data_IF_334870018818
#
_entry.id   IF_334870018818
#
_cell.length_a   1.000
_cell.length_b   1.000
_cell.length_c   1.000
_cell.angle_alpha   90.00
_cell.angle_beta   90.00
_cell.angle_gamma   90.00
#
_symmetry.space_group_name_H-M   'P 1'
#
loop_
_entity.id
_entity.type
_entity.pdbx_description
1 polymer ?
#
# COMPACT_ATOMS: atom_id res chain seq x y z
N UNK A 1 9.51 8.15 13.67
CA UNK A 1 10.01 9.77 12.85
C UNK A 1 9.31 11.32 13.55
N UNK A 2 10.13 11.81 13.82
CA UNK A 2 9.52 13.30 13.57
C UNK A 2 9.57 14.43 12.76
N UNK A 3 8.66 15.29 12.54
CA UNK A 3 9.26 16.35 11.90
C UNK A 3 9.33 17.15 13.32
N UNK A 4 10.18 18.39 13.38
CA UNK A 4 10.75 19.24 14.13
C UNK A 4 10.26 21.24 12.89
N UNK A 5 9.47 20.91 12.24
CA UNK A 5 8.78 22.40 11.44
C UNK A 5 7.18 21.56 11.62
N UNK A 6 6.89 22.19 10.48
CA UNK A 6 4.97 22.12 10.08
C UNK A 6 4.55 21.05 9.39
N UNK A 7 5.38 19.78 9.73
CA UNK A 7 5.22 18.46 8.88
C UNK A 7 4.95 18.38 7.28
N UNK A 8 5.56 19.83 6.68
CA UNK A 8 5.25 20.22 5.50
C UNK A 8 6.31 19.94 4.54
N UNK A 9 7.53 19.36 4.92
CA UNK A 9 8.97 19.92 4.39
C UNK A 9 9.03 19.75 2.86
N UNK A 10 9.36 20.27 2.13
CA UNK A 10 9.93 20.42 0.36
C UNK A 10 10.89 19.04 0.24
N UNK A 11 10.67 17.93 -0.12
CA UNK A 11 11.03 16.74 -0.26
C UNK A 11 11.41 16.28 -1.83
N UNK A 12 12.96 16.76 -2.14
CA UNK A 12 13.80 16.09 -3.09
C UNK A 12 14.80 15.55 -3.14
N UNK A 13 15.78 15.37 -4.32
CA UNK A 13 16.89 14.70 -4.38
C UNK A 13 17.78 15.64 -3.07
N UNK A 14 18.01 16.57 -2.91
CA UNK A 14 19.00 17.31 -2.40
C UNK A 14 18.56 17.08 -0.56
N UNK A 15 17.30 17.70 -0.36
CA UNK A 15 16.78 17.63 0.57
C UNK A 15 16.00 16.49 1.46
N UNK A 16 15.76 15.73 0.43
CA UNK A 16 15.16 14.35 1.02
C UNK A 16 15.26 13.83 2.63
N UNK A 17 17.00 13.72 2.48
CA UNK A 17 17.27 13.64 4.16
C UNK A 17 17.25 14.28 4.86
N UNK A 18 16.90 15.53 5.09
CA UNK A 18 16.61 16.02 6.18
C UNK A 18 15.51 16.33 6.96
N UNK A 19 14.43 15.87 6.76
CA UNK A 19 13.39 15.22 7.60
C UNK A 19 12.64 13.48 7.12
N UNK A 20 12.71 12.83 8.09
CA UNK A 20 12.41 11.19 7.55
C UNK A 20 11.20 11.39 7.84
N UNK A 21 10.54 12.23 9.09
CA UNK A 21 9.12 11.93 8.46
C UNK A 21 8.18 12.36 7.32
N UNK A 22 8.59 13.89 6.97
CA UNK A 22 7.91 14.09 5.68
C UNK A 22 8.46 13.04 4.09
N UNK A 23 9.34 12.48 4.40
CA UNK A 23 10.22 11.61 3.19
C UNK A 23 8.86 10.58 3.43
N UNK A 24 9.02 9.74 4.50
CA UNK A 24 8.25 8.20 4.83
C UNK A 24 6.86 8.85 4.42
N UNK A 25 6.48 10.26 5.40
CA UNK A 25 4.61 10.75 4.86
C UNK A 25 4.57 10.65 3.24
N UNK A 26 5.43 11.29 2.76
CA UNK A 26 5.83 11.85 0.99
C UNK A 26 5.09 9.96 0.45
N UNK A 27 6.48 8.99 0.48
CA UNK A 27 6.41 7.43 0.30
C UNK A 27 5.40 6.81 0.22
N UNK A 28 4.43 6.85 1.63
CA UNK A 28 2.70 6.57 1.50
C UNK A 28 1.76 7.73 0.77
N UNK A 29 1.87 9.19 0.67
CA UNK A 29 0.93 9.50 -0.09
C UNK A 29 1.22 9.42 -1.82
N UNK A 30 2.17 8.80 -2.27
CA UNK A 30 2.45 8.34 -3.56
C UNK A 30 2.30 6.80 -3.69
N UNK A 31 1.82 6.15 -2.80
CA UNK A 31 1.11 4.82 -3.10
C UNK A 31 1.92 3.74 -2.00
N UNK A 32 3.09 4.15 -1.72
CA UNK A 32 4.12 2.94 -1.44
C UNK A 32 3.09 2.25 -0.44
N UNK A 33 3.20 0.90 -0.18
CA UNK A 33 2.75 -0.06 0.38
C UNK A 33 3.73 -0.38 2.37
N UNK A 34 2.75 -0.37 3.38
CA UNK A 34 4.03 -0.89 3.98
C UNK A 34 3.90 -2.43 4.03
N UNK A 35 2.83 -2.95 3.97
CA UNK A 35 2.57 -4.09 3.92
C UNK A 35 3.43 -4.89 2.74
N UNK A 36 3.71 -4.66 1.76
CA UNK A 36 4.95 -4.82 0.45
C UNK A 36 6.07 -5.16 1.07
N UNK A 37 6.67 -4.79 2.24
CA UNK A 37 7.58 -4.26 3.22
C UNK A 37 7.72 -6.03 3.96
N UNK A 38 8.53 -6.85 3.57
CA UNK A 38 9.07 -8.29 3.53
C UNK A 38 9.73 -8.71 4.93
N UNK A 39 9.78 -8.61 5.87
CA UNK A 39 10.57 -8.77 6.99
C UNK A 39 11.98 -9.49 7.00
N UNK A 40 11.37 -10.53 6.14
CA UNK A 40 12.35 -11.89 5.96
C UNK A 40 13.34 -11.27 4.88
N UNK A 41 14.28 -11.77 5.17
CA UNK A 41 15.67 -11.34 4.13
C UNK A 41 15.96 -12.77 3.25
N UNK A 42 15.25 -13.64 2.92
CA UNK A 42 15.48 -14.62 2.18
C UNK A 42 14.53 -14.26 0.92
N UNK A 43 15.56 -13.71 -0.05
CA UNK A 43 14.79 -13.56 -1.33
C UNK A 43 14.19 -14.61 -2.02
N UNK A 44 12.85 -15.10 -1.74
CA UNK A 44 12.03 -16.47 -2.64
C UNK A 44 12.14 -15.17 -4.10
N UNK A 45 12.04 -16.43 -4.99
CA UNK A 45 11.89 -16.65 -6.65
C UNK A 45 10.36 -15.60 -6.94
N UNK A 46 10.06 -15.06 -8.01
CA UNK A 46 9.11 -14.09 -8.02
C UNK A 46 8.31 -15.51 -8.79
N UNK A 47 7.53 -15.92 -7.68
CA UNK A 47 6.03 -16.80 -8.57
C UNK A 47 5.25 -15.53 -8.64
N UNK A 48 5.02 -15.79 -10.40
CA UNK A 48 4.35 -14.93 -11.19
C UNK A 48 2.95 -14.59 -10.22
N UNK A 49 2.27 -13.17 -11.05
CA UNK A 49 1.04 -13.07 -10.07
C UNK A 49 -0.20 -14.02 -10.50
N UNK A 50 -0.80 -15.20 -9.11
CA UNK A 50 -2.08 -15.52 -9.71
C UNK A 50 -3.02 -14.09 -10.13
N UNK A 51 -4.38 -15.01 -10.65
CA UNK A 51 -5.18 -13.62 -11.17
C UNK A 51 -6.21 -13.77 -9.99
N UNK A 52 -6.45 -13.50 -9.09
CA UNK A 52 -7.52 -12.85 -7.93
C UNK A 52 -8.73 -13.63 -8.73
N UNK A 53 -8.94 -14.78 -8.43
CA UNK A 53 -10.56 -15.67 -7.94
C UNK A 53 -11.74 -14.20 -7.91
N UNK A 54 -12.39 -13.94 -8.64
CA UNK A 54 -13.57 -13.82 -8.85
C UNK A 54 -14.08 -13.44 -7.89
N UNK A 55 -14.44 -12.53 -6.95
CA UNK A 55 -15.60 -12.42 -5.34
C UNK A 55 -17.19 -13.03 -5.92
N UNK A 56 -17.51 -13.91 -5.90
CA UNK A 56 -18.74 -13.96 -5.67
C UNK A 56 -19.73 -12.83 -5.85
N UNK A 57 -20.38 -13.22 -6.83
CA UNK A 57 -21.69 -12.56 -7.69
C UNK A 57 -22.97 -13.33 -7.36
N UNK A 58 -22.54 -14.83 -6.33
CA UNK A 58 -24.44 -15.24 -6.18
C UNK A 58 -24.58 -15.64 -5.11
N UNK A 59 -25.59 -14.22 -4.21
CA UNK A 59 -26.46 -14.07 -4.13
C UNK A 59 -27.90 -13.85 -4.42
N UNK A 60 -29.06 -14.35 -4.55
CA UNK A 60 -30.77 -13.81 -4.90
C UNK A 60 -31.00 -14.26 -6.33
N UNK A 61 -30.80 -15.30 -6.73
CA UNK A 61 -31.62 -15.94 -7.71
C UNK A 61 -32.80 -16.82 -7.37
N UNK A 62 -32.40 -17.04 -5.61
CA UNK A 62 -33.30 -17.98 -4.82
C UNK A 62 -34.45 -17.39 -4.01
N UNK A 63 -34.76 -16.10 -4.42
CA UNK A 63 -35.85 -14.61 -4.18
C UNK A 63 -37.29 -14.76 -5.23
N UNK A 64 -37.14 -15.71 -6.05
CA UNK A 64 -38.01 -15.11 -7.26
C UNK A 64 -39.09 -16.41 -7.70
N UNK A 65 -38.87 -17.52 -6.68
CA UNK A 65 -39.97 -18.74 -6.82
C UNK A 65 -40.55 -18.72 -5.39
N UNK A 66 -40.98 -17.25 -4.73
CA UNK A 66 -41.99 -17.21 -3.98
C UNK A 66 -42.71 -16.15 -4.35
N UNK A 67 -43.18 -15.94 -5.42
CA UNK A 67 -44.81 -15.52 -5.73
C UNK A 67 -45.70 -15.73 -6.67
#
# INVERSE_FOLDING_TARGET
YTCHRDKNCIINKVTRNRCQYCRLQKCFAVGMSKESVRNDRNKKKKESPKPELEESYELTAELETII
#
